data_IF_316671408970
#
_entry.id   IF_316671408970
#
_cell.length_a   1.000
_cell.length_b   1.000
_cell.length_c   1.000
_cell.angle_alpha   90.00
_cell.angle_beta   90.00
_cell.angle_gamma   90.00
#
_symmetry.space_group_name_H-M   'P 1'
#
loop_
_entity.id
_entity.type
_entity.pdbx_description
1 polymer ?
#
# COMPACT_ATOMS: atom_id res chain seq x y z
N UNK A 1 -17.47 -51.62 -33.73
CA UNK A 1 -17.65 -50.93 -32.29
C UNK A 1 -16.66 -49.90 -32.47
N UNK A 2 -16.96 -48.78 -32.05
CA UNK A 2 -16.15 -47.47 -31.88
C UNK A 2 -15.32 -47.51 -29.88
N UNK A 3 -14.20 -47.89 -29.71
CA UNK A 3 -14.15 -47.74 -28.04
C UNK A 3 -14.06 -46.59 -27.91
N UNK A 4 -15.01 -46.12 -26.74
CA UNK A 4 -14.87 -45.07 -26.53
C UNK A 4 -13.73 -44.28 -25.71
N UNK A 5 -13.39 -42.64 -25.69
CA UNK A 5 -11.98 -42.57 -25.18
C UNK A 5 -12.11 -43.15 -23.75
N UNK A 6 -11.32 -43.44 -22.94
CA UNK A 6 -10.68 -43.66 -21.66
C UNK A 6 -10.02 -42.42 -20.98
N UNK A 7 -10.84 -42.35 -19.55
CA UNK A 7 -10.59 -40.50 -19.31
C UNK A 7 -11.07 -41.41 -17.48
N UNK A 8 -10.54 -40.38 -17.11
CA UNK A 8 -9.79 -40.79 -15.35
C UNK A 8 -11.54 -40.54 -14.63
N UNK A 9 -11.63 -41.29 -13.56
CA UNK A 9 -13.03 -41.40 -12.65
C UNK A 9 -12.74 -39.91 -12.00
N UNK A 10 -11.94 -39.50 -11.41
CA UNK A 10 -12.23 -38.24 -10.67
C UNK A 10 -10.60 -37.46 -10.92
N UNK A 11 -10.73 -35.91 -10.34
CA UNK A 11 -9.42 -35.82 -9.44
C UNK A 11 -9.94 -35.33 -8.20
N UNK A 12 -8.44 -35.37 -7.93
CA UNK A 12 -7.79 -34.89 -5.79
C UNK A 12 -6.44 -33.74 -6.51
N UNK A 13 -7.10 -32.58 -5.56
CA UNK A 13 -6.05 -31.69 -5.43
C UNK A 13 -5.00 -31.72 -4.31
N UNK A 14 -4.17 -31.28 -4.18
CA UNK A 14 -3.25 -31.25 -3.58
C UNK A 14 -2.29 -29.84 -3.40
N UNK A 15 -1.67 -29.01 -2.28
CA UNK A 15 -1.31 -27.73 -2.32
C UNK A 15 0.08 -27.80 -2.92
N UNK A 16 0.80 -27.75 -3.74
CA UNK A 16 2.00 -27.39 -4.09
C UNK A 16 2.87 -26.36 -2.89
N UNK A 17 2.42 -25.06 -3.09
CA UNK A 17 2.82 -24.08 -2.48
C UNK A 17 1.58 -23.33 -2.18
N UNK A 18 1.01 -22.99 -0.60
CA UNK A 18 0.16 -21.67 -0.81
C UNK A 18 0.69 -20.15 -1.27
N UNK A 19 1.82 -20.63 -1.78
CA UNK A 19 2.56 -19.03 -1.92
C UNK A 19 2.86 -18.29 -0.77
N UNK A 20 3.37 -17.05 -0.61
CA UNK A 20 3.93 -16.00 -0.01
C UNK A 20 3.91 -14.73 -0.12
N UNK A 21 3.69 -13.38 0.37
CA UNK A 21 4.13 -12.25 0.17
C UNK A 21 5.14 -11.86 0.96
N UNK A 22 5.48 -10.63 0.11
CA UNK A 22 7.16 -9.81 1.22
C UNK A 22 7.92 -9.46 -0.43
N UNK A 23 7.30 -9.76 -1.19
CA UNK A 23 7.75 -8.77 -2.57
C UNK A 23 8.21 -7.10 -1.98
N UNK A 24 7.22 -6.76 -1.19
CA UNK A 24 7.24 -5.17 -0.19
C UNK A 24 6.94 -4.26 -1.59
N UNK A 25 5.99 -3.42 -1.59
CA UNK A 25 6.09 -1.96 -2.05
C UNK A 25 6.71 -1.12 -1.31
N UNK A 26 7.49 -1.30 -0.26
CA UNK A 26 7.91 -0.55 0.37
C UNK A 26 9.13 -1.19 1.52
N UNK A 27 9.93 -0.57 2.05
CA UNK A 27 11.17 -1.44 3.13
C UNK A 27 10.66 -2.22 4.35
N UNK A 28 10.38 -3.69 3.79
CA UNK A 28 9.63 -4.60 4.58
C UNK A 28 8.16 -4.31 4.99
N UNK A 29 7.32 -3.05 4.27
CA UNK A 29 5.88 -3.48 3.95
C UNK A 29 5.47 -2.63 3.09
N UNK A 30 4.01 -2.80 3.18
CA UNK A 30 3.45 -2.24 2.44
C UNK A 30 2.31 -1.06 2.44
N UNK A 31 2.06 0.11 2.22
CA UNK A 31 0.88 1.38 2.57
C UNK A 31 -0.13 0.55 2.27
N UNK A 32 -1.32 0.64 2.91
CA UNK A 32 -2.84 0.30 2.35
C UNK A 32 -2.89 1.55 1.21
N UNK A 33 -3.67 1.23 0.38
CA UNK A 33 -3.80 1.54 -1.12
C UNK A 33 -2.18 1.51 -2.17
N UNK A 34 -1.28 0.92 -1.41
CA UNK A 34 -0.24 0.74 -2.63
C UNK A 34 -0.10 -0.86 -3.13
N UNK A 35 0.11 -0.61 -4.10
CA UNK A 35 0.33 -2.44 -4.85
C UNK A 35 1.16 -3.11 -4.49
N UNK A 36 1.42 -4.64 -4.45
CA UNK A 36 2.39 -5.19 -4.30
C UNK A 36 1.61 -6.76 -4.43
N UNK A 37 2.57 -7.35 -4.51
CA UNK A 37 2.97 -8.62 -5.03
C UNK A 37 3.56 -10.21 -4.48
N UNK A 38 3.45 -11.18 -4.90
CA UNK A 38 4.11 -12.85 -4.31
C UNK A 38 5.22 -12.29 -4.15
N UNK A 39 5.94 -12.89 -3.40
CA UNK A 39 7.45 -13.04 -3.61
C UNK A 39 7.79 -14.82 -3.64
N UNK A 40 6.75 -15.40 -3.80
CA UNK A 40 6.47 -16.75 -4.06
C UNK A 40 4.61 -17.15 -4.64
N UNK A 41 4.58 -17.66 -5.71
CA UNK A 41 3.31 -17.59 -6.43
C UNK A 41 2.68 -18.88 -5.65
N UNK A 42 1.65 -18.93 -5.33
CA UNK A 42 0.52 -20.22 -5.32
C UNK A 42 0.13 -21.14 -6.43
N UNK A 43 0.28 -22.48 -6.19
CA UNK A 43 0.12 -23.59 -6.94
C UNK A 43 -0.32 -24.97 -6.10
N UNK A 44 -1.57 -24.90 -7.26
CA UNK A 44 -2.34 -26.16 -7.22
C UNK A 44 -2.06 -27.45 -8.06
N UNK A 45 -1.41 -28.94 -7.21
CA UNK A 45 -1.99 -29.83 -8.04
C UNK A 45 -2.73 -30.84 -8.31
N UNK A 46 -3.43 -31.12 -9.35
CA UNK A 46 -4.53 -31.35 -9.41
C UNK A 46 -3.96 -33.15 -10.20
N UNK A 47 -4.31 -34.41 -9.61
CA UNK A 47 -4.10 -35.66 -10.00
C UNK A 47 -5.15 -36.41 -9.89
N UNK A 48 -5.05 -36.81 -11.85
CA UNK A 48 -6.86 -37.88 -11.80
C UNK A 48 -6.26 -39.61 -11.35
N UNK A 49 -7.56 -39.27 -11.21
CA UNK A 49 -7.12 -41.00 -10.43
C UNK A 49 -8.49 -42.19 -11.21
N UNK A 50 -7.97 -43.52 -11.37
CA UNK A 50 -8.68 -44.26 -11.83
C UNK A 50 -10.57 -44.45 -10.47
N UNK A 51 -11.50 -45.88 -11.16
CA UNK A 51 -12.37 -45.64 -10.54
C UNK A 51 -12.25 -47.06 -9.18
N UNK A 52 -11.09 -47.90 -9.51
CA UNK A 52 -11.05 -48.74 -8.66
C UNK A 52 -11.32 -48.22 -6.82
N UNK A 53 -11.24 -49.87 -5.91
CA UNK A 53 -11.51 -49.38 -5.23
C UNK A 53 -10.86 -49.18 -4.06
N UNK A 54 -9.19 -49.09 -4.52
CA UNK A 54 -8.12 -48.37 -4.13
C UNK A 54 -7.64 -47.68 -5.31
N UNK A 55 -8.41 -46.31 -5.41
CA UNK A 55 -8.10 -44.97 -6.55
C UNK A 55 -6.32 -45.66 -6.69
N UNK A 56 -5.82 -45.63 -8.26
CA UNK A 56 -4.78 -45.35 -8.91
C UNK A 56 -4.26 -44.12 -10.11
N UNK A 57 -3.34 -43.40 -9.99
CA UNK A 57 -3.13 -42.16 -10.66
C UNK A 57 -3.60 -42.96 -12.13
N UNK A 58 -3.93 -42.13 -13.18
CA UNK A 58 -4.08 -42.57 -14.45
C UNK A 58 -2.78 -42.33 -14.77
N UNK A 59 -1.81 -42.91 -15.47
CA UNK A 59 -0.19 -42.24 -15.62
C UNK A 59 -1.09 -41.25 -16.98
N UNK A 60 -1.92 -42.23 -17.82
CA UNK A 60 -1.53 -42.05 -19.19
C UNK A 60 -2.61 -40.35 -19.36
N UNK A 61 -3.08 -39.76 -18.29
CA UNK A 61 -3.59 -38.27 -18.15
C UNK A 61 -2.72 -37.10 -18.66
N UNK A 62 -2.16 -37.06 -19.46
CA UNK A 62 -0.97 -36.06 -20.33
C UNK A 62 -1.21 -35.71 -21.42
N UNK A 63 -1.24 -34.44 -21.81
CA UNK A 63 -0.58 -33.97 -23.18
C UNK A 63 -2.31 -33.51 -24.19
N UNK A 64 -2.26 -34.84 -25.18
CA UNK A 64 -3.92 -34.47 -25.64
C UNK A 64 -4.89 -35.09 -24.99
N UNK A 65 -4.26 -36.10 -23.96
CA UNK A 65 -5.36 -36.77 -22.52
C UNK A 65 -5.63 -35.84 -21.65
N UNK A 66 -5.01 -34.91 -20.90
CA UNK A 66 -5.32 -34.61 -20.38
C UNK A 66 -6.19 -33.08 -21.15
N UNK A 67 -7.40 -33.05 -20.49
CA UNK A 67 -8.61 -32.37 -20.66
C UNK A 67 -9.31 -31.38 -19.86
N UNK A 68 -8.43 -30.75 -18.70
CA UNK A 68 -8.07 -29.85 -17.98
C UNK A 68 -7.34 -28.57 -18.64
N UNK A 69 -8.19 -27.46 -19.00
CA UNK A 69 -7.70 -26.73 -18.77
C UNK A 69 -7.72 -25.50 -18.37
N UNK A 70 -6.97 -23.86 -18.39
CA UNK A 70 -6.92 -22.91 -17.55
C UNK A 70 -8.39 -22.48 -16.79
N UNK A 71 -9.05 -22.69 -17.93
CA UNK A 71 -11.06 -21.95 -17.97
C UNK A 71 -11.51 -23.15 -17.22
N UNK A 72 -10.96 -24.33 -16.97
CA UNK A 72 -11.59 -24.76 -15.96
C UNK A 72 -11.60 -24.64 -14.70
N UNK A 73 -10.44 -24.33 -14.25
CA UNK A 73 -10.10 -23.93 -12.75
C UNK A 73 -10.84 -22.41 -12.58
N UNK A 74 -11.82 -22.32 -11.17
CA UNK A 74 -12.79 -21.22 -11.00
C UNK A 74 -12.18 -21.05 -10.11
N UNK A 75 -11.31 -20.07 -9.39
CA UNK A 75 -10.80 -19.19 -8.76
C UNK A 75 -12.29 -17.82 -8.08
N UNK A 76 -12.27 -17.98 -7.28
CA UNK A 76 -13.25 -17.02 -6.37
C UNK A 76 -12.24 -15.27 -5.80
N UNK A 77 -12.67 -14.18 -6.79
CA UNK A 77 -11.52 -13.39 -6.24
C UNK A 77 -11.81 -13.17 -4.98
N UNK A 78 -10.60 -12.69 -4.62
CA UNK A 78 -10.78 -12.31 -2.98
C UNK A 78 -10.80 -10.50 -3.16
N UNK A 79 -12.23 -10.43 -1.89
CA UNK A 79 -12.39 -8.37 -1.98
C UNK A 79 -11.90 -8.37 -0.62
N UNK A 80 -11.51 -9.26 0.12
CA UNK A 80 -11.24 -8.64 1.13
C UNK A 80 -9.77 -9.83 1.99
N UNK A 81 -8.89 -9.47 2.82
CA UNK A 81 -8.37 -10.29 3.80
C UNK A 81 -9.04 -11.20 4.32
N UNK A 82 -8.56 -12.18 4.67
CA UNK A 82 -8.65 -13.43 5.15
C UNK A 82 -9.22 -13.79 6.63
N UNK A 83 -8.69 -12.83 7.34
CA UNK A 83 -8.59 -13.04 8.83
C UNK A 83 -8.47 -11.74 9.94
N UNK A 84 -8.23 -10.47 9.21
CA UNK A 84 -8.09 -9.21 9.69
C UNK A 84 -9.32 -8.22 9.42
N UNK A 85 -9.94 -8.37 10.58
CA UNK A 85 -11.06 -7.28 10.70
C UNK A 85 -10.67 -5.90 10.48
N UNK A 86 -11.53 -5.01 10.01
CA UNK A 86 -11.20 -3.62 10.23
C UNK A 86 -11.75 -2.41 11.49
N UNK A 87 -11.54 -1.60 11.18
CA UNK A 87 -11.60 -0.49 12.30
C UNK A 87 -13.15 -0.59 13.10
N UNK A 88 -14.20 -1.19 12.62
CA UNK A 88 -15.82 -1.44 12.62
C UNK A 88 -15.39 -2.80 13.50
N UNK A 89 -14.76 -3.23 13.72
CA UNK A 89 -14.23 -4.74 14.08
C UNK A 89 -15.36 -5.99 13.91
N UNK A 90 -15.91 -5.92 12.82
CA UNK A 90 -17.01 -6.63 11.97
C UNK A 90 -16.93 -7.32 10.49
N UNK A 91 -16.73 -6.13 10.32
CA UNK A 91 -16.42 -6.27 8.52
C UNK A 91 -15.02 -6.37 7.92
N UNK A 92 -13.65 -7.72 7.17
CA UNK A 92 -12.45 -7.66 7.18
C UNK A 92 -12.37 -6.17 6.10
N UNK A 93 -10.74 -5.92 6.48
CA UNK A 93 -10.45 -4.96 5.43
C UNK A 93 -10.45 -5.42 3.89
N UNK A 94 -10.87 -4.46 3.31
CA UNK A 94 -10.89 -4.71 1.73
C UNK A 94 -9.70 -4.67 0.99
N UNK A 95 -9.32 -5.39 0.04
CA UNK A 95 -8.59 -5.52 -1.27
C UNK A 95 -9.36 -5.60 -2.69
N UNK A 96 -8.22 -5.66 -3.68
CA UNK A 96 -8.28 -5.18 -4.84
C UNK A 96 -7.54 -6.17 -5.50
N UNK A 97 -7.93 -7.03 -6.30
CA UNK A 97 -6.70 -8.03 -7.16
C UNK A 97 -6.63 -7.88 -8.76
N UNK A 98 -5.78 -7.47 -8.89
CA UNK A 98 -5.50 -7.59 -10.41
C UNK A 98 -4.70 -9.00 -11.04
N UNK A 99 -5.48 -9.52 -11.72
CA UNK A 99 -4.91 -11.05 -11.86
C UNK A 99 -3.84 -11.04 -12.77
N UNK A 100 -2.58 -12.26 -12.84
CA UNK A 100 -1.85 -11.90 -14.34
C UNK A 100 -1.95 -13.27 -14.34
N UNK A 101 -1.53 -13.43 -15.85
CA UNK A 101 -1.11 -15.01 -16.97
C UNK A 101 -1.38 -16.16 -15.66
N UNK A 102 -1.96 -16.52 -15.19
CA UNK A 102 -1.67 -18.18 -15.25
C UNK A 102 -1.17 -19.40 -15.85
N UNK A 103 -0.46 -20.61 -15.26
CA UNK A 103 -0.03 -21.44 -16.47
C UNK A 103 -0.33 -22.64 -15.57
N UNK A 104 -0.38 -23.59 -16.50
CA UNK A 104 -1.15 -25.11 -16.20
C UNK A 104 0.14 -26.31 -17.09
N UNK A 105 0.68 -26.84 -15.87
CA UNK A 105 2.00 -27.33 -16.23
C UNK A 105 1.66 -29.34 -16.26
N UNK A 106 1.70 -29.54 -17.22
CA UNK A 106 1.66 -30.93 -17.24
C UNK A 106 2.47 -31.55 -17.07
N UNK A 107 2.71 -32.45 -15.29
CA UNK A 107 3.89 -33.22 -15.20
C UNK A 107 4.10 -34.48 -15.41
N UNK A 108 3.32 -35.15 -16.49
CA UNK A 108 3.94 -36.32 -17.45
C UNK A 108 3.35 -37.35 -16.49
N UNK A 109 2.76 -37.42 -15.07
CA UNK A 109 2.74 -38.75 -14.44
C UNK A 109 1.12 -38.71 -14.46
N UNK A 110 0.46 -37.99 -14.68
CA UNK A 110 -0.94 -38.30 -14.52
C UNK A 110 -1.58 -37.00 -13.81
N UNK A 111 -0.82 -36.17 -13.50
CA UNK A 111 -1.53 -35.11 -12.54
C UNK A 111 -1.10 -33.23 -13.46
N UNK A 112 -1.74 -32.50 -13.29
CA UNK A 112 -1.29 -31.29 -13.91
C UNK A 112 -0.70 -30.36 -12.50
N UNK A 113 0.15 -29.47 -12.40
CA UNK A 113 -0.15 -28.32 -11.53
C UNK A 113 -0.60 -26.55 -12.47
N UNK A 114 -1.71 -26.52 -11.20
CA UNK A 114 -2.10 -24.96 -11.86
C UNK A 114 -0.51 -24.02 -10.79
N UNK A 115 -0.30 -22.83 -11.53
CA UNK A 115 0.40 -21.81 -11.14
C UNK A 115 -0.66 -20.53 -11.27
N UNK A 116 -0.59 -19.60 -10.16
CA UNK A 116 -1.04 -18.18 -10.07
C UNK A 116 0.20 -16.98 -11.22
N UNK A 117 0.46 -16.65 -11.99
CA UNK A 117 0.98 -15.26 -12.24
C UNK A 117 1.59 -14.28 -11.25
N UNK A 118 2.24 -13.66 -11.33
CA UNK A 118 2.42 -12.28 -10.32
C UNK A 118 0.87 -11.34 -10.15
N UNK A 119 0.42 -11.83 -9.67
CA UNK A 119 -1.16 -10.99 -9.58
C UNK A 119 -0.67 -9.91 -8.62
N UNK A 120 -1.15 -8.71 -8.79
CA UNK A 120 -1.29 -7.56 -7.94
C UNK A 120 -2.58 -7.58 -7.18
N UNK A 121 -2.12 -6.79 -5.99
CA UNK A 121 -2.68 -6.72 -4.85
C UNK A 121 -2.62 -5.22 -4.50
N UNK A 122 -4.10 -4.80 -3.80
CA UNK A 122 -3.61 -3.41 -3.05
C UNK A 122 -4.86 -3.62 -1.90
N UNK A 123 -4.56 -3.60 -0.95
CA UNK A 123 -5.59 -2.85 0.24
C UNK A 123 -6.60 -1.88 -0.01
N UNK A 124 -7.64 -1.72 0.44
CA UNK A 124 -8.25 -0.14 0.29
C UNK A 124 -7.40 0.60 1.73
N UNK A 125 -7.19 1.74 0.80
CA UNK A 125 -7.28 3.02 2.03
C UNK A 125 -8.14 3.87 1.87
N UNK A 126 -9.20 3.15 2.98
CA UNK A 126 -10.67 3.41 3.52
C UNK A 126 -10.24 4.12 5.12
N UNK A 127 -11.69 4.29 5.72
CA UNK A 127 -11.60 4.65 7.49
C UNK A 127 -11.73 3.29 8.13
N UNK A 128 -12.29 2.00 7.21
CA UNK A 128 -12.48 0.66 7.91
C UNK A 128 -10.62 -0.14 7.89
N UNK A 129 -10.10 0.54 6.77
CA UNK A 129 -8.36 0.21 6.93
C UNK A 129 -7.89 1.10 7.76
N UNK A 130 -8.23 2.25 8.52
CA UNK A 130 -7.29 2.34 9.51
C UNK A 130 -7.59 1.91 10.73
N UNK A 131 -6.23 0.88 10.52
CA UNK A 131 -6.46 0.41 11.57
C UNK A 131 -4.53 0.13 12.35
N UNK A 132 -4.44 -0.52 13.35
CA UNK A 132 -3.02 -0.74 13.21
C UNK A 132 -2.09 -1.88 12.59
N UNK A 133 -0.64 -1.41 12.05
CA UNK A 133 -0.13 -2.61 11.55
C UNK A 133 -0.38 -4.19 11.52
N UNK A 134 -0.48 -5.06 10.24
CA UNK A 134 -0.83 -6.14 10.15
C UNK A 134 -0.51 -6.65 9.02
N UNK A 135 -0.23 -8.35 9.60
CA UNK A 135 0.39 -9.24 8.59
C UNK A 135 -0.62 -9.78 7.60
N UNK A 136 -0.55 -10.00 6.45
CA UNK A 136 -2.23 -9.89 5.79
C UNK A 136 -2.22 -11.66 5.35
N UNK A 137 -3.46 -11.68 4.96
CA UNK A 137 -3.57 -13.21 4.63
C UNK A 137 -4.74 -13.13 3.22
N UNK A 138 -4.77 -13.93 2.26
CA UNK A 138 -5.38 -13.86 1.70
C UNK A 138 -6.14 -15.42 1.11
N UNK A 139 -7.52 -15.59 1.10
CA UNK A 139 -7.94 -16.89 0.36
C UNK A 139 -7.70 -16.94 -1.21
N UNK A 140 -7.28 -18.07 -1.80
CA UNK A 140 -7.90 -18.28 -2.95
C UNK A 140 -8.38 -19.19 -3.35
N UNK A 141 -9.92 -19.55 -3.54
CA UNK A 141 -10.54 -20.43 -3.19
C UNK A 141 -10.62 -21.13 -4.74
N UNK A 142 -10.64 -22.51 -5.09
CA UNK A 142 -11.27 -23.09 -6.01
C UNK A 142 -12.79 -23.58 -5.99
N UNK A 143 -13.33 -23.23 -6.64
CA UNK A 143 -14.72 -23.48 -6.36
C UNK A 143 -15.32 -24.67 -7.26
N UNK A 144 -14.94 -24.53 -8.19
CA UNK A 144 -15.13 -25.99 -9.49
C UNK A 144 -13.90 -26.20 -10.34
N UNK A 145 -13.20 -27.62 -10.51
CA UNK A 145 -12.46 -27.70 -11.31
C UNK A 145 -13.08 -28.95 -11.92
N UNK A 146 -13.32 -28.89 -13.00
CA UNK A 146 -13.79 -30.10 -14.25
C UNK A 146 -13.66 -30.01 -15.78
N UNK A 147 -13.34 -30.93 -16.03
CA UNK A 147 -12.54 -30.83 -17.61
C UNK A 147 -14.00 -30.97 -18.73
N UNK A 148 -13.56 -31.16 -19.81
CA UNK A 148 -14.47 -31.36 -20.78
C UNK A 148 -15.51 -32.44 -20.92
N UNK A 149 -14.79 -33.58 -20.03
CA UNK A 149 -15.26 -34.96 -19.97
C UNK A 149 -16.43 -35.28 -18.77
N UNK A 150 -16.68 -34.41 -18.18
CA UNK A 150 -17.24 -33.77 -16.69
C UNK A 150 -16.97 -34.86 -15.80
N UNK A 151 -15.09 -34.74 -15.82
CA UNK A 151 -14.77 -35.35 -14.40
C UNK A 151 -14.47 -34.68 -13.37
N UNK A 152 -15.20 -35.00 -12.13
CA UNK A 152 -14.88 -34.20 -10.84
C UNK A 152 -14.04 -34.13 -10.43
N UNK A 153 -13.45 -33.11 -9.69
CA UNK A 153 -12.89 -33.08 -8.35
C UNK A 153 -13.44 -33.17 -7.24
N UNK A 154 -12.73 -33.90 -6.16
CA UNK A 154 -13.28 -34.09 -4.91
C UNK A 154 -12.62 -33.11 -4.04
N UNK A 155 -13.46 -33.02 -2.92
CA UNK A 155 -12.86 -32.36 -1.92
C UNK A 155 -12.67 -30.29 -2.07
N UNK A 156 -13.90 -29.78 -3.55
CA UNK A 156 -13.81 -28.69 -3.64
C UNK A 156 -14.95 -28.16 -2.47
N UNK A 157 -14.95 -26.84 -1.97
CA UNK A 157 -13.43 -25.86 -2.26
C UNK A 157 -12.62 -26.05 -1.52
N UNK A 158 -11.70 -25.97 -2.12
CA UNK A 158 -10.33 -25.84 -1.94
C UNK A 158 -9.68 -24.37 -1.95
N UNK A 159 -8.42 -24.57 -0.90
CA UNK A 159 -8.23 -22.67 -0.58
C UNK A 159 -6.39 -22.81 -0.49
N UNK A 160 -5.64 -22.18 -1.08
CA UNK A 160 -4.76 -21.49 -1.31
C UNK A 160 -4.53 -20.10 -0.28
N UNK A 161 -3.75 -20.28 0.41
CA UNK A 161 -3.40 -19.17 1.18
C UNK A 161 -2.62 -18.29 1.49
N UNK A 162 -1.75 -17.03 0.66
CA UNK A 162 -0.75 -16.63 0.53
C UNK A 162 -0.74 -15.80 1.18
N UNK A 163 0.15 -15.44 2.60
CA UNK A 163 0.24 -14.73 3.51
C UNK A 163 1.52 -14.07 3.87
N UNK A 164 1.57 -13.16 4.03
CA UNK A 164 3.01 -12.69 5.16
C UNK A 164 3.74 -10.83 4.88
N UNK A 165 2.54 -10.26 3.93
CA UNK A 165 2.90 -9.01 3.61
C UNK A 165 3.08 -8.08 4.86
N UNK A 166 3.24 -7.48 5.84
CA UNK A 166 2.99 -6.47 6.54
C UNK A 166 2.70 -5.62 6.15
N UNK A 167 1.15 -4.89 6.12
CA UNK A 167 0.26 -3.67 5.69
C UNK A 167 0.37 -2.81 6.85
N UNK A 168 0.81 -1.40 6.42
CA UNK A 168 0.51 0.06 7.13
C UNK A 168 -0.48 1.35 6.63
N UNK A 169 -1.13 1.49 7.50
CA UNK A 169 -2.19 2.27 7.22
C UNK A 169 -1.54 3.97 6.88
N UNK A 170 -1.03 4.77 6.12
CA UNK A 170 -0.15 5.41 6.04
C UNK A 170 -0.92 7.13 6.00
N UNK A 171 -0.10 8.46 6.66
CA UNK A 171 -0.54 9.49 5.59
C UNK A 171 1.00 10.16 5.68
N UNK A 172 0.67 10.97 4.80
CA UNK A 172 2.12 12.20 4.91
C UNK A 172 1.74 13.41 5.74
N UNK A 173 2.32 13.90 6.59
CA UNK A 173 2.04 15.26 7.56
C UNK A 173 3.70 16.29 7.68
N UNK A 174 2.92 17.94 7.60
CA UNK A 174 4.01 18.56 7.12
C UNK A 174 3.75 19.05 8.70
N UNK A 175 4.60 19.15 9.72
CA UNK A 175 5.05 20.22 10.84
C UNK A 175 4.77 21.90 10.56
N UNK A 176 4.11 22.25 11.32
CA UNK A 176 4.30 24.30 11.69
C UNK A 176 6.04 24.01 12.21
N UNK A 177 6.25 24.95 11.64
CA UNK A 177 7.47 26.15 12.21
C UNK A 177 7.52 27.01 12.11
N UNK A 178 7.90 27.93 13.20
CA UNK A 178 8.23 29.19 13.40
C UNK A 178 9.70 29.28 13.91
N UNK A 179 10.41 30.34 13.89
CA UNK A 179 11.76 31.52 13.49
C UNK A 179 11.84 32.72 13.09
N UNK A 180 12.87 32.62 13.64
CA UNK A 180 13.51 34.84 13.61
C UNK A 180 13.54 34.76 11.86
N UNK A 181 13.12 35.66 11.42
CA UNK A 181 13.55 36.55 9.66
C UNK A 181 14.71 36.31 9.83
N UNK A 182 15.65 36.24 10.30
CA UNK A 182 17.77 36.31 10.88
C UNK A 182 18.24 35.05 9.97
N UNK A 183 17.06 33.82 10.34
CA UNK A 183 17.82 32.53 10.30
C UNK A 183 16.80 31.50 9.17
N UNK A 184 17.70 30.70 8.75
CA UNK A 184 16.79 29.83 8.04
C UNK A 184 16.10 28.50 8.49
N UNK A 185 14.93 28.85 8.36
CA UNK A 185 14.13 27.98 9.08
C UNK A 185 13.49 26.69 8.25
N UNK A 186 14.09 25.28 9.43
CA UNK A 186 13.57 23.86 8.30
C UNK A 186 12.12 23.60 8.97
N UNK A 187 11.44 23.01 7.48
CA UNK A 187 10.47 22.41 8.47
C UNK A 187 10.48 20.68 7.89
N UNK A 188 9.84 20.25 8.57
CA UNK A 188 9.65 18.85 8.93
C UNK A 188 8.30 18.56 8.16
N UNK A 189 8.80 17.57 6.86
CA UNK A 189 7.87 16.62 6.34
C UNK A 189 8.13 15.02 6.08
N UNK A 190 7.18 14.26 6.80
CA UNK A 190 7.30 13.32 7.43
C UNK A 190 5.62 12.08 6.90
N UNK A 191 6.48 10.79 7.06
CA UNK A 191 5.57 10.18 6.36
C UNK A 191 5.13 9.06 8.15
N UNK A 192 3.79 9.20 7.94
CA UNK A 192 3.43 8.70 9.42
C UNK A 192 2.27 7.18 9.18
N UNK A 193 2.40 6.55 10.20
CA UNK A 193 1.54 4.90 9.70
C UNK A 193 1.04 5.11 11.15
N UNK A 194 -0.60 4.93 11.20
CA UNK A 194 -1.50 4.66 12.23
C UNK A 194 -1.25 3.43 13.01
N UNK A 195 -0.73 2.96 14.30
CA UNK A 195 0.06 2.26 15.07
C UNK A 195 -1.59 1.20 15.46
N UNK A 196 -2.88 2.11 15.74
CA UNK A 196 -3.95 1.60 16.49
C UNK A 196 -4.57 2.36 17.52
N UNK A 197 -3.73 3.13 17.94
CA UNK A 197 -4.17 4.37 18.71
C UNK A 197 -4.05 5.50 18.27
N UNK A 198 -3.13 5.79 17.20
CA UNK A 198 -2.85 7.26 16.76
C UNK A 198 -1.65 7.44 15.92
N UNK A 199 -1.41 8.21 15.26
CA UNK A 199 -0.23 8.72 14.30
C UNK A 199 1.15 8.15 14.94
N UNK A 200 1.99 7.54 14.28
CA UNK A 200 3.44 7.12 14.86
C UNK A 200 4.22 7.31 13.70
N UNK A 201 5.65 7.92 13.64
CA UNK A 201 6.96 8.08 12.61
C UNK A 201 7.18 6.84 11.74
N UNK A 202 6.97 6.96 10.65
CA UNK A 202 7.23 6.02 9.72
C UNK A 202 8.66 5.58 9.40
N UNK A 203 9.46 5.37 10.22
CA UNK A 203 11.19 5.57 9.92
C UNK A 203 11.56 4.42 9.33
N UNK A 204 10.47 3.78 8.88
CA UNK A 204 11.28 2.47 7.75
C UNK A 204 10.88 2.61 6.32
N UNK A 205 10.01 3.97 6.00
CA UNK A 205 9.75 4.68 4.99
C UNK A 205 11.00 5.00 4.21
N UNK A 206 11.89 4.31 2.92
CA UNK A 206 12.92 4.84 2.54
C UNK A 206 12.58 4.54 0.80
N UNK A 207 11.18 4.58 0.26
CA UNK A 207 10.60 4.21 -1.31
C UNK A 207 10.09 5.57 -1.54
N UNK A 208 9.21 6.12 -0.35
CA UNK A 208 8.89 7.48 -1.03
C UNK A 208 9.46 8.53 -1.49
N UNK A 209 9.22 9.47 -2.55
CA UNK A 209 10.44 10.36 -3.23
C UNK A 209 9.56 11.75 -3.50
N UNK A 210 9.82 12.60 -2.65
CA UNK A 210 8.87 14.00 -2.74
C UNK A 210 10.19 14.78 -3.77
N UNK A 211 9.67 15.73 -4.70
CA UNK A 211 10.21 16.55 -5.60
C UNK A 211 9.58 17.71 -5.47
N UNK A 212 10.33 18.82 -4.82
CA UNK A 212 9.86 20.08 -4.84
C UNK A 212 8.57 20.79 -5.95
N UNK A 213 9.03 20.51 -7.05
CA UNK A 213 8.23 20.98 -7.79
C UNK A 213 6.80 20.44 -7.58
N UNK A 214 6.74 18.93 -8.04
CA UNK A 214 5.60 18.81 -8.79
C UNK A 214 4.81 18.13 -6.95
N UNK A 215 5.49 17.90 -6.02
CA UNK A 215 4.91 17.34 -4.59
C UNK A 215 4.55 18.92 -3.60
N UNK A 216 5.01 19.71 -3.69
CA UNK A 216 5.07 20.59 -2.77
C UNK A 216 4.28 21.72 -3.39
N UNK A 217 3.71 22.63 -2.66
CA UNK A 217 2.59 23.78 -3.51
C UNK A 217 3.35 24.89 -1.69
N UNK A 218 3.57 26.09 -2.46
CA UNK A 218 3.60 27.23 -1.46
C UNK A 218 2.81 28.34 -1.74
N UNK A 219 1.98 29.12 -0.52
CA UNK A 219 1.02 30.33 -0.61
C UNK A 219 1.59 31.18 0.36
N UNK A 220 1.68 32.31 -0.01
CA UNK A 220 1.18 33.72 0.78
C UNK A 220 0.57 34.65 0.14
N UNK A 221 -0.24 35.57 1.22
CA UNK A 221 -0.34 36.68 0.22
C UNK A 221 0.50 37.65 -0.19
N UNK A 222 1.49 37.63 -0.17
CA UNK A 222 2.67 38.81 -0.99
C UNK A 222 2.97 38.47 -2.03
N UNK A 223 3.00 37.01 -2.52
CA UNK A 223 3.67 36.14 -3.69
C UNK A 223 2.37 35.91 -4.24
N UNK A 224 2.56 36.56 -5.74
CA UNK A 224 1.74 35.91 -6.98
C UNK A 224 -0.02 35.96 -6.01
N UNK A 225 -0.49 37.17 -5.31
CA UNK A 225 -1.50 37.40 -4.51
C UNK A 225 -1.81 36.21 -3.82
N UNK A 226 -1.70 35.00 -3.47
CA UNK A 226 -1.98 34.16 -2.68
C UNK A 226 -2.21 32.98 -3.22
N UNK A 227 -1.92 32.86 -4.66
CA UNK A 227 -1.86 31.77 -5.69
C UNK A 227 -0.99 30.42 -5.32
N UNK A 228 -1.29 29.41 -4.97
CA UNK A 228 -0.18 28.27 -4.88
C UNK A 228 0.85 28.01 -5.79
N UNK A 229 2.39 28.25 -5.82
CA UNK A 229 3.22 28.34 -6.66
C UNK A 229 4.14 26.76 -5.84
N UNK A 230 4.94 26.74 -6.89
CA UNK A 230 5.61 25.08 -6.72
C UNK A 230 6.72 25.54 -5.59
N UNK A 231 7.13 24.37 -4.97
CA UNK A 231 7.57 24.56 -3.63
C UNK A 231 9.47 24.61 -3.68
N UNK A 232 9.78 25.22 -5.08
CA UNK A 232 10.93 25.60 -5.25
C UNK A 232 11.11 27.55 -5.08
N UNK A 233 9.83 27.67 -5.32
CA UNK A 233 9.40 29.03 -5.74
C UNK A 233 9.95 30.42 -4.94
N UNK A 234 10.98 31.37 -5.20
CA UNK A 234 10.87 32.53 -4.51
C UNK A 234 9.91 32.91 -3.69
N UNK A 235 9.44 33.08 -2.38
CA UNK A 235 8.67 33.51 -1.74
C UNK A 235 8.41 34.80 -1.53
N UNK A 236 7.68 35.87 -1.66
CA UNK A 236 8.08 37.62 -0.88
C UNK A 236 7.74 37.28 0.61
N UNK A 237 8.59 37.87 1.71
CA UNK A 237 7.96 38.28 2.90
C UNK A 237 7.79 39.47 3.25
N UNK A 238 7.15 40.36 3.29
CA UNK A 238 7.42 41.65 4.01
C UNK A 238 8.52 42.48 2.69
N UNK A 239 9.64 42.77 2.68
CA UNK A 239 10.46 43.44 1.54
C UNK A 239 11.66 42.81 1.29
N UNK A 240 11.78 41.15 2.42
CA UNK A 240 12.58 40.61 2.01
C UNK A 240 11.70 39.05 0.78
N UNK A 241 12.83 38.30 0.98
CA UNK A 241 12.50 36.94 0.38
C UNK A 241 12.93 35.59 0.80
N UNK A 242 12.04 34.72 0.32
CA UNK A 242 12.49 33.46 1.22
C UNK A 242 12.41 32.02 0.19
N UNK A 243 13.69 31.57 -0.62
CA UNK A 243 13.41 30.31 -1.12
C UNK A 243 13.52 28.99 -0.41
N UNK A 244 12.31 27.71 -0.57
CA UNK A 244 12.52 26.74 0.37
C UNK A 244 13.47 25.19 -0.76
N UNK A 245 14.51 25.24 0.08
CA UNK A 245 15.52 23.93 -0.44
C UNK A 245 15.25 22.40 0.43
N UNK A 246 14.87 21.72 -0.42
CA UNK A 246 14.25 20.43 -0.08
C UNK A 246 15.59 19.08 -0.17
N UNK A 247 15.39 18.90 1.14
CA UNK A 247 16.84 17.85 1.28
C UNK A 247 16.19 16.37 2.11
N UNK A 248 16.95 15.59 2.03
CA UNK A 248 16.26 14.03 2.14
C UNK A 248 15.04 13.19 1.68
N UNK A 249 14.87 13.89 0.58
CA UNK A 249 13.85 13.82 -0.02
C UNK A 249 13.27 12.66 -1.31
N UNK A 250 14.14 11.91 -1.94
CA UNK A 250 14.41 11.28 -2.81
C UNK A 250 15.59 10.13 -2.72
N UNK A 251 15.15 9.01 -1.86
CA UNK A 251 13.74 8.88 -1.12
C UNK A 251 14.07 9.23 0.71
N UNK A 252 12.99 9.55 0.85
CA UNK A 252 12.98 10.08 2.37
C UNK A 252 13.80 9.44 3.30
N UNK A 253 14.80 10.30 4.41
CA UNK A 253 15.30 9.52 5.18
C UNK A 253 14.99 9.02 6.31
N UNK A 254 15.03 8.48 6.76
CA UNK A 254 14.19 7.41 8.08
C UNK A 254 12.53 8.19 8.18
N UNK A 255 11.71 8.17 7.05
CA UNK A 255 10.60 8.80 6.50
C UNK A 255 10.77 10.10 6.85
N UNK A 256 11.60 10.73 6.81
CA UNK A 256 11.72 12.79 6.84
C UNK A 256 12.40 12.96 5.50
N UNK A 257 11.85 14.40 4.79
CA UNK A 257 11.94 15.09 4.44
C UNK A 257 12.58 16.86 4.99
N UNK A 258 12.78 17.52 4.83
CA UNK A 258 13.20 19.05 5.55
C UNK A 258 13.94 19.98 4.47
N UNK A 259 12.22 21.01 4.30
CA UNK A 259 11.74 21.54 3.62
C UNK A 259 12.63 23.06 4.38
N UNK A 260 13.76 23.40 3.96
CA UNK A 260 14.36 24.88 4.54
C UNK A 260 14.15 26.21 3.86
N UNK A 261 13.71 27.01 4.56
CA UNK A 261 13.60 28.42 3.82
C UNK A 261 14.54 29.12 4.21
N UNK A 262 15.11 29.67 3.29
CA UNK A 262 16.32 30.81 3.69
C UNK A 262 15.80 32.20 4.69
N UNK A 263 16.65 32.45 5.07
CA UNK A 263 16.14 33.72 5.79
C UNK A 263 15.57 35.07 5.17
N UNK A 264 14.22 35.40 5.63
CA UNK A 264 13.97 36.81 4.36
C UNK A 264 14.70 37.59 5.25
N UNK A 265 15.37 37.83 5.78
CA UNK A 265 16.30 39.36 6.68
C UNK A 265 15.53 40.07 7.52
N UNK A 266 16.43 41.37 8.08
CA UNK A 266 15.77 41.69 8.82
C UNK A 266 14.45 42.36 8.73
N UNK A 267 13.65 42.75 10.28
CA UNK A 267 11.96 43.80 9.17
C UNK A 267 11.09 42.52 8.76
N UNK A 268 11.25 42.04 8.18
CA UNK A 268 10.53 40.87 7.33
C UNK A 268 10.10 39.59 7.80
N UNK A 269 8.81 40.06 8.36
CA UNK A 269 8.14 39.18 9.17
C UNK A 269 6.96 38.58 8.53
N UNK A 270 6.22 37.33 8.52
CA UNK A 270 5.41 37.05 7.72
C UNK A 270 5.36 35.51 7.53
N UNK A 271 4.41 34.69 6.62
CA UNK A 271 4.46 33.16 6.83
C UNK A 271 4.51 32.93 4.94
N UNK A 272 4.73 31.68 4.91
CA UNK A 272 4.67 30.56 3.89
C UNK A 272 3.82 29.33 4.54
N UNK A 273 2.31 29.67 4.05
CA UNK A 273 1.34 27.90 3.76
C UNK A 273 2.43 26.88 3.41
N UNK A 274 2.20 26.01 3.48
CA UNK A 274 3.22 24.87 2.46
C UNK A 274 1.99 23.59 2.31
N UNK A 275 1.52 23.17 1.46
CA UNK A 275 0.74 22.03 0.65
C UNK A 275 1.30 20.97 0.26
N UNK A 276 1.65 19.59 0.65
CA UNK A 276 1.87 18.52 -0.24
C UNK A 276 0.65 18.39 -1.49
N UNK A 277 1.23 17.58 -2.65
CA UNK A 277 0.84 17.90 -4.04
C UNK A 277 1.07 16.57 -4.44
N UNK A 278 0.71 15.46 -3.83
CA UNK A 278 0.68 14.28 -3.50
C UNK A 278 0.04 12.98 -4.17
N UNK A 279 -1.17 13.23 -4.19
CA UNK A 279 -2.28 12.62 -4.77
C UNK A 279 -2.53 11.97 -5.85
N UNK A 280 -1.72 12.17 -6.96
CA UNK A 280 -1.07 11.95 -8.35
C UNK A 280 -0.31 10.26 -8.53
N UNK A 281 0.61 10.40 -7.10
CA UNK A 281 1.34 9.66 -7.03
C UNK A 281 1.96 8.61 -6.07
N UNK A 282 1.21 9.24 -4.77
CA UNK A 282 1.32 8.73 -3.44
C UNK A 282 0.54 8.92 -2.72
N UNK A 283 -1.18 8.36 -3.52
CA UNK A 283 -2.57 8.49 -2.97
C UNK A 283 -2.47 7.95 -1.73
N UNK A 284 -2.13 6.91 -1.24
CA UNK A 284 -1.79 5.70 -0.05
C UNK A 284 -0.97 6.86 0.96
N UNK A 285 -0.07 7.99 0.75
CA UNK A 285 0.11 8.70 1.93
C UNK A 285 -1.28 9.86 2.12
N UNK A 286 -2.58 10.06 1.60
CA UNK A 286 -3.43 10.98 1.76
C UNK A 286 -3.90 10.57 2.80
N UNK A 287 -4.39 11.92 3.90
CA UNK A 287 -5.14 11.99 5.37
C UNK A 287 -6.49 12.12 4.95
N UNK A 288 -7.29 12.29 5.59
CA UNK A 288 -8.90 12.90 6.36
C UNK A 288 -8.48 13.77 7.31
N UNK A 289 -8.19 14.91 6.52
CA UNK A 289 -7.78 16.08 7.13
C UNK A 289 -8.62 17.32 7.69
N UNK A 290 -9.92 17.05 6.64
CA UNK A 290 -11.24 18.09 6.88
C UNK A 290 -12.31 16.87 7.86
N UNK A 291 -11.62 15.87 8.16
CA UNK A 291 -12.98 14.77 9.00
C UNK A 291 -14.19 14.25 8.05
N UNK A 292 -14.35 14.30 6.83
CA UNK A 292 -15.45 13.80 6.25
C UNK A 292 -15.23 12.05 5.88
N UNK A 293 -14.24 11.34 6.42
CA UNK A 293 -13.73 10.09 6.37
C UNK A 293 -13.41 9.64 5.25
N UNK A 294 -13.33 10.58 4.11
CA UNK A 294 -12.41 10.20 3.01
C UNK A 294 -10.96 10.61 3.49
N UNK A 295 -10.51 9.84 2.85
CA UNK A 295 -8.52 10.11 2.70
C UNK A 295 -8.23 10.52 1.21
N UNK A 296 -8.17 11.60 1.24
CA UNK A 296 -8.21 12.18 0.36
C UNK A 296 -7.22 13.79 -0.17
N UNK A 297 -6.84 13.89 1.35
CA UNK A 297 -6.10 15.70 1.85
C UNK A 297 -5.21 15.27 1.18
N UNK A 298 -4.63 16.41 0.62
CA UNK A 298 -3.04 17.17 1.23
C UNK A 298 -2.86 17.65 2.35
N UNK A 299 -1.69 17.13 2.96
CA UNK A 299 -0.77 17.66 4.41
C UNK A 299 -0.92 19.26 3.90
N UNK A 300 -1.27 20.05 5.41
CA UNK A 300 -0.93 21.16 5.57
C UNK A 300 0.08 21.81 6.59
N UNK A 301 0.95 22.73 6.52
CA UNK A 301 1.47 23.23 7.00
C UNK A 301 1.78 24.47 6.96
N UNK A 302 2.81 25.12 8.06
CA UNK A 302 3.63 26.53 7.86
C UNK A 302 4.70 27.04 8.40
N UNK A 303 5.07 27.67 7.74
CA UNK A 303 6.43 28.21 8.00
C UNK A 303 6.38 29.62 8.57
N UNK A 304 6.74 30.68 9.66
CA UNK A 304 6.36 31.62 9.78
C UNK A 304 7.71 31.86 10.45
N UNK A 305 7.92 33.66 9.70
CA UNK A 305 8.91 34.00 10.10
C UNK A 305 8.68 35.83 11.30
N UNK A 306 9.43 35.90 12.35
CA UNK A 306 9.95 37.03 13.29
C UNK A 306 8.86 36.96 14.20
N UNK A 307 8.49 35.69 14.61
CA UNK A 307 7.93 34.93 15.89
C UNK A 307 8.78 34.95 16.85
N UNK A 308 9.04 35.58 17.52
CA UNK A 308 9.95 35.17 19.25
C UNK A 308 9.13 34.49 19.79
N UNK A 309 10.69 33.30 19.79
CA UNK A 309 10.68 32.16 20.59
C UNK A 309 10.63 33.04 22.22
N UNK A 310 9.66 33.02 22.71
CA UNK A 310 9.42 34.08 24.07
C UNK A 310 10.53 33.03 25.20
N UNK A 311 10.94 34.04 26.25
CA UNK A 311 12.43 33.29 26.87
C UNK A 311 11.47 32.22 27.80
N UNK A 312 12.29 30.73 27.79
CA UNK A 312 11.50 29.89 28.81
C UNK A 312 11.87 30.20 30.23
N UNK A 313 12.10 31.22 30.66
CA UNK A 313 11.88 31.85 32.06
C UNK A 313 11.23 33.26 31.89
N UNK A 314 10.14 32.40 32.61
CA UNK A 314 8.95 33.71 33.05
C UNK A 314 9.46 34.29 34.16
N UNK A 315 9.98 35.56 34.48
CA UNK A 315 9.90 36.01 35.60
C UNK A 315 8.30 36.30 35.57
N UNK A 316 8.27 35.35 37.05
CA UNK A 316 6.43 36.04 38.34
C UNK A 316 7.01 37.37 38.85
N UNK A 317 6.81 38.25 38.76
CA UNK A 317 6.73 39.50 39.87
C UNK A 317 5.43 39.51 40.42
N UNK A 318 5.16 38.86 41.70
CA UNK A 318 4.52 39.29 42.29
C UNK A 318 4.23 40.67 42.91
N UNK A 319 3.28 41.54 42.68
CA UNK A 319 3.24 42.70 43.99
C UNK A 319 2.34 42.45 45.57
N UNK A 320 3.05 42.65 46.47
CA UNK A 320 2.44 42.26 47.44
C UNK A 320 1.37 43.41 48.04
N UNK A 321 0.65 43.80 48.08
CA UNK A 321 -0.13 45.12 49.03
C UNK A 321 -1.13 44.28 50.45
#
# INVERSE_FOLDING_TARGET
>A
PAIGRFYPDHFQVSTVSNGAFGANACTGFSYSGQTFTYQNNPQLKVTAYNAATTPVITQNYTSSFAKLSLSDFNVTSPTTDANQFGANGSNLVRLNRVPATTTLTDNTDGSLTFGFGNDLYTYLHETNSQIGPFSNAVNLTFTTITDSDNVQTQSLPYSLQPTGELIRFGRININNAHGSELAALPVSIKTEYFNGFGWSDNTADQCTSLNSISHIRLANPDTSSGSWQAGNTTMNIGLGTSTGTLTNNSPLLNGVATLTFSAPGEDNQGYVDIQSRISANYGWLLGDYDNDGSYDDEALGRASFGLFKGSDNIIFRREVY
#
